data_IF_243211272702
#
_entry.id   IF_243211272702
#
_cell.length_a   1.000
_cell.length_b   1.000
_cell.length_c   1.000
_cell.angle_alpha   90.00
_cell.angle_beta   90.00
_cell.angle_gamma   90.00
#
_symmetry.space_group_name_H-M   'P 1'
#
loop_
_entity.id
_entity.type
_entity.pdbx_description
1 polymer ?
#
# COMPACT_ATOMS: atom_id res chain seq x y z
N UNK A 1 18.10 -0.37 8.45
CA UNK A 1 16.71 -0.27 8.77
C UNK A 1 16.58 0.02 7.57
N UNK A 2 15.23 -0.68 7.22
CA UNK A 2 14.84 -0.64 5.69
C UNK A 2 13.11 -0.14 6.03
N UNK A 3 12.93 1.18 4.64
CA UNK A 3 11.52 1.83 4.52
C UNK A 3 11.66 0.95 3.49
N UNK A 4 9.57 0.38 3.21
CA UNK A 4 8.92 -0.16 2.10
C UNK A 4 7.38 0.42 2.07
N UNK A 5 7.54 0.83 1.07
CA UNK A 5 5.67 1.14 0.52
C UNK A 5 5.02 0.63 -0.29
N UNK A 6 3.52 0.29 0.07
CA UNK A 6 3.48 -0.72 -1.23
C UNK A 6 1.54 0.28 -1.15
N UNK A 7 1.45 0.09 -2.47
CA UNK A 7 -0.26 0.47 -2.46
C UNK A 7 -1.04 -0.48 -2.70
N UNK A 8 -0.55 -1.85 -2.60
CA UNK A 8 -1.32 -3.07 -2.49
C UNK A 8 -1.60 -3.57 -1.24
N UNK A 9 -2.58 -4.36 -1.03
CA UNK A 9 -3.09 -4.62 0.43
C UNK A 9 -1.97 -6.27 0.13
N UNK A 10 -1.47 -6.58 1.65
CA UNK A 10 -0.79 -7.86 1.62
C UNK A 10 -1.56 -8.93 1.23
N UNK A 11 -2.33 -9.05 1.88
CA UNK A 11 -3.65 -10.43 1.50
C UNK A 11 -4.09 -10.28 -0.79
N UNK A 12 -3.26 -9.06 -1.46
CA UNK A 12 -3.64 -9.54 -3.16
C UNK A 12 -1.81 -9.79 -3.58
N UNK A 13 -0.96 -9.87 -2.14
CA UNK A 13 0.14 -10.34 -2.64
C UNK A 13 0.63 -11.53 -3.30
N UNK A 14 -0.38 -12.83 -2.80
CA UNK A 14 -0.53 -13.92 -3.65
C UNK A 14 -0.92 -13.89 -4.95
N UNK A 15 -1.34 -12.89 -5.50
CA UNK A 15 -1.87 -12.52 -6.78
C UNK A 15 -1.05 -11.85 -7.51
N UNK A 16 0.01 -11.64 -7.19
CA UNK A 16 1.32 -10.17 -7.31
C UNK A 16 2.64 -11.12 -8.00
N UNK A 17 2.86 -12.36 -6.92
CA UNK A 17 4.02 -13.44 -6.64
C UNK A 17 3.09 -14.57 -7.74
N UNK A 18 3.67 -15.09 -8.92
CA UNK A 18 3.24 -15.86 -9.42
C UNK A 18 3.30 -17.21 -8.05
N UNK A 19 4.08 -17.34 -7.53
CA UNK A 19 3.81 -18.13 -6.31
C UNK A 19 3.76 -17.79 -5.02
N UNK A 20 2.56 -17.99 -4.57
CA UNK A 20 1.94 -17.26 -3.30
C UNK A 20 2.51 -18.01 -1.76
N UNK A 21 4.09 -19.61 -2.21
CA UNK A 21 4.79 -19.54 -0.88
C UNK A 21 5.85 -18.59 -1.04
N UNK A 22 6.14 -18.01 -2.45
CA UNK A 22 7.11 -16.50 -2.29
C UNK A 22 6.51 -15.49 -1.81
N UNK A 23 5.82 -15.61 -1.90
CA UNK A 23 4.70 -14.49 -1.50
C UNK A 23 4.59 -13.97 0.20
N UNK A 24 4.33 -15.30 0.96
CA UNK A 24 4.45 -15.37 1.91
C UNK A 24 5.56 -15.75 2.54
N UNK A 25 7.00 -16.10 1.81
CA UNK A 25 8.27 -15.96 2.55
C UNK A 25 8.94 -14.52 2.28
N UNK A 26 8.49 -13.69 1.27
CA UNK A 26 8.57 -12.22 1.54
C UNK A 26 8.36 -11.64 2.65
N UNK A 27 6.54 -11.83 2.54
CA UNK A 27 5.70 -10.97 3.87
C UNK A 27 6.61 -11.88 4.89
N UNK A 28 6.80 -12.44 5.28
CA UNK A 28 7.26 -13.23 6.70
C UNK A 28 8.55 -12.51 6.85
N UNK A 29 9.50 -12.04 6.10
CA UNK A 29 10.76 -11.48 6.41
C UNK A 29 10.42 -9.77 6.77
N UNK A 30 9.45 -9.64 5.67
CA UNK A 30 9.12 -7.80 6.14
C UNK A 30 8.64 -7.73 7.43
N UNK A 31 7.92 -8.52 7.25
CA UNK A 31 6.87 -8.09 8.52
C UNK A 31 6.80 -8.76 9.98
N UNK A 32 8.08 -9.81 10.17
CA UNK A 32 8.52 -9.86 11.27
C UNK A 32 9.52 -8.79 12.31
N UNK A 33 10.04 -8.14 12.15
CA UNK A 33 10.31 -7.33 12.65
C UNK A 33 9.82 -5.74 12.27
N UNK A 34 8.53 -5.27 11.74
CA UNK A 34 8.35 -4.01 11.20
C UNK A 34 7.27 -3.89 12.09
N UNK A 35 7.07 -2.44 11.73
CA UNK A 35 6.07 -1.75 12.50
C UNK A 35 5.09 -1.17 11.29
N UNK A 36 3.87 -1.37 10.88
CA UNK A 36 3.15 -1.28 9.76
C UNK A 36 2.72 0.22 9.80
N UNK A 37 2.19 1.12 9.39
CA UNK A 37 1.93 2.32 9.22
C UNK A 37 0.91 2.12 7.46
N UNK A 38 -0.72 2.06 8.41
CA UNK A 38 -1.75 2.29 7.16
C UNK A 38 -2.07 3.66 6.80
N UNK A 39 -1.63 3.92 5.59
CA UNK A 39 -2.02 5.39 5.26
C UNK A 39 -3.39 5.36 4.59
N UNK A 40 -4.20 6.65 4.94
CA UNK A 40 -5.58 6.52 4.38
C UNK A 40 -6.06 7.74 4.05
N UNK A 41 -6.74 8.12 2.97
CA UNK A 41 -6.83 9.50 2.49
C UNK A 41 -7.22 10.11 1.25
N UNK A 42 -7.34 10.91 0.60
CA UNK A 42 -7.46 11.19 -0.59
C UNK A 42 -5.85 11.83 -1.17
N UNK A 43 -5.56 11.40 -2.01
CA UNK A 43 -4.36 11.47 -2.80
C UNK A 43 -3.73 13.19 -2.94
N UNK A 44 -3.14 13.03 -2.38
CA UNK A 44 -2.40 14.64 -2.59
C UNK A 44 -2.18 15.09 -3.55
N UNK A 45 -1.91 14.50 -4.87
CA UNK A 45 -1.78 15.07 -6.24
C UNK A 45 -2.66 15.27 -6.54
N UNK A 46 -4.12 15.18 -5.87
CA UNK A 46 -5.21 15.73 -6.35
C UNK A 46 -5.89 17.26 -5.42
N UNK A 47 -4.92 17.36 -5.06
CA UNK A 47 -5.52 18.65 -4.10
C UNK A 47 -6.19 19.75 -4.41
N UNK A 48 -5.47 20.09 -5.06
CA UNK A 48 -5.12 21.45 -6.37
C UNK A 48 -6.38 21.00 -7.58
N UNK A 49 -6.61 19.76 -7.93
CA UNK A 49 -7.25 19.45 -9.01
C UNK A 49 -8.11 19.28 -8.68
N UNK A 50 -9.11 19.23 -7.65
CA UNK A 50 -10.34 18.98 -7.31
C UNK A 50 -10.88 20.10 -8.31
N UNK A 51 -12.40 19.96 -8.73
CA UNK A 51 -12.77 20.59 -9.33
C UNK A 51 -13.44 21.73 -8.23
N UNK A 52 -13.32 22.93 -8.01
CA UNK A 52 -14.20 23.70 -7.34
C UNK A 52 -15.98 23.45 -7.42
N UNK A 53 -16.52 22.46 -6.17
CA UNK A 53 -17.69 22.58 -6.34
C UNK A 53 -18.71 23.93 -5.95
N UNK A 54 -18.65 24.07 -7.14
CA UNK A 54 -19.49 25.43 -7.77
C UNK A 54 -20.94 25.35 -6.79
N UNK A 55 -21.17 26.56 -5.71
CA UNK A 55 -22.33 26.01 -4.64
C UNK A 55 -23.17 26.79 -5.57
N UNK A 56 -23.71 26.00 -6.44
CA UNK A 56 -25.28 26.83 -6.69
C UNK A 56 -26.46 25.96 -5.74
#
# INVERSE_FOLDING_TARGET
STIFTTNINFNLWNEIFDDPKIANAILDRILHHSSVVKITGKSYRLKDHSPKKEIT
#
